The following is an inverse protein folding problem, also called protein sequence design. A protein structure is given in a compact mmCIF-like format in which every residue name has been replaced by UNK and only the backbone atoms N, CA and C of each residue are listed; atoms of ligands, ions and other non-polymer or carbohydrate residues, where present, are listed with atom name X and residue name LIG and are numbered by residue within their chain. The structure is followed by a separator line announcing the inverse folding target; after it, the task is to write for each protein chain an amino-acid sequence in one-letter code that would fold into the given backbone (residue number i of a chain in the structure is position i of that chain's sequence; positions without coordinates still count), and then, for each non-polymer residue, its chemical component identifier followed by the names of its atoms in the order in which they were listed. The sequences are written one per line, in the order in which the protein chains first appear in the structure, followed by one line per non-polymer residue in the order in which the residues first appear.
data_IF_347767297561
#
_entry.id   IF_347767297561
#
_cell.length_a   1.000
_cell.length_b   1.000
_cell.length_c   1.000
_cell.angle_alpha   90.00
_cell.angle_beta   90.00
_cell.angle_gamma   90.00
#
_symmetry.space_group_name_H-M   'P 1'
#
loop_
_entity.id
_entity.type
_entity.pdbx_description
1 polymer ?
#
# COMPACT_ATOMS: atom_id res chain seq x y z
N UNK A 1 -1.91 26.82 -14.16
CA UNK A 1 -1.88 26.65 -13.27
C UNK A 1 -2.13 25.82 -12.18
N UNK A 2 -2.02 26.33 -10.80
CA UNK A 2 -1.71 25.92 -9.56
C UNK A 2 -3.11 24.64 -8.99
N UNK A 3 -2.58 23.53 -9.38
CA UNK A 3 -3.52 22.82 -9.14
C UNK A 3 -3.92 22.59 -7.95
N UNK A 4 -4.76 23.44 -7.16
CA UNK A 4 -5.09 23.85 -5.61
C UNK A 4 -3.90 23.77 -4.76
N UNK A 5 -4.36 24.30 -3.63
CA UNK A 5 -3.48 24.63 -2.94
C UNK A 5 -2.89 23.47 -2.47
N UNK A 6 -1.64 23.96 -1.51
CA UNK A 6 -0.53 22.71 -1.19
C UNK A 6 -0.86 22.52 0.09
N UNK A 7 -1.71 22.83 0.99
CA UNK A 7 -2.25 22.21 1.50
C UNK A 7 -3.62 20.83 1.36
N UNK A 8 -3.98 21.01 0.18
CA UNK A 8 -4.81 19.75 0.09
C UNK A 8 -4.00 18.73 -0.41
N UNK A 9 -2.44 18.85 -1.07
CA UNK A 9 -1.76 17.83 -1.75
C UNK A 9 -1.02 17.61 0.09
N UNK A 10 -0.95 18.43 0.85
CA UNK A 10 -0.33 17.51 2.07
C UNK A 10 -1.64 16.31 2.38
N UNK A 11 -2.69 17.02 2.41
CA UNK A 11 -3.48 16.07 3.23
C UNK A 11 -3.87 14.63 2.25
N UNK A 12 -3.75 14.76 1.29
CA UNK A 12 -3.50 13.58 -0.09
C UNK A 12 -2.50 12.49 0.28
N UNK A 13 -1.39 13.51 0.50
CA UNK A 13 -0.13 12.74 1.22
C UNK A 13 -0.24 11.89 2.85
N UNK A 14 -1.06 12.58 3.19
CA UNK A 14 -1.45 12.13 4.62
C UNK A 14 -2.23 11.19 4.76
N UNK A 15 -3.23 10.87 3.80
CA UNK A 15 -3.98 10.04 3.83
C UNK A 15 -3.64 8.60 3.25
N UNK A 16 -2.81 8.94 2.33
CA UNK A 16 -1.93 8.19 1.66
C UNK A 16 -1.67 7.22 2.20
N UNK A 17 -0.37 7.89 3.35
CA UNK A 17 0.38 7.00 4.63
C UNK A 17 -0.59 6.44 5.05
N UNK A 18 -1.58 7.04 5.56
CA UNK A 18 -2.47 6.40 6.31
C UNK A 18 -3.03 4.70 5.79
N UNK A 19 -3.22 5.48 4.80
CA UNK A 19 -3.88 3.56 3.78
C UNK A 19 -3.06 3.04 3.80
N UNK A 20 -1.75 3.27 3.65
CA UNK A 20 -0.32 2.29 3.18
C UNK A 20 -0.14 1.83 4.08
N UNK A 21 0.06 2.33 5.42
CA UNK A 21 -0.06 1.64 6.59
C UNK A 21 -0.91 0.42 7.13
N UNK A 22 -2.32 0.94 6.75
CA UNK A 22 -3.56 0.17 7.27
C UNK A 22 -3.36 -1.03 6.62
N UNK A 23 -2.92 -1.21 5.55
CA UNK A 23 -2.80 -2.48 4.44
C UNK A 23 -1.70 -3.05 4.98
N UNK A 24 -0.41 -2.28 5.78
CA UNK A 24 0.56 -3.26 6.15
C UNK A 24 0.78 -3.69 6.93
N UNK A 25 -0.23 -3.21 7.99
CA UNK A 25 -0.52 -3.25 9.34
C UNK A 25 -1.46 -5.29 9.13
N UNK A 26 -2.38 -5.28 8.07
CA UNK A 26 -3.18 -6.19 7.61
C UNK A 26 -2.33 -7.03 7.25
N UNK A 27 -1.37 -6.79 6.46
CA UNK A 27 -0.56 -8.03 5.74
C UNK A 27 0.33 -8.63 6.90
N UNK A 28 0.70 -7.87 7.71
CA UNK A 28 1.79 -8.40 9.00
C UNK A 28 0.63 -9.19 10.27
N UNK A 29 -0.69 -9.08 9.85
CA UNK A 29 -1.35 -9.98 10.47
C UNK A 29 -1.67 -11.12 10.20
N UNK A 30 -1.71 -11.05 8.70
CA UNK A 30 -1.82 -12.27 8.05
C UNK A 30 -3.10 -12.24 7.00
N UNK A 31 -3.92 -10.91 6.99
CA UNK A 31 -5.01 -10.80 5.96
C UNK A 31 -4.72 -10.65 4.85
N UNK A 32 -5.36 -11.28 4.26
CA UNK A 32 -5.88 -11.28 2.61
C UNK A 32 -5.53 -10.14 1.75
N UNK A 33 -4.57 -9.00 1.83
CA UNK A 33 -4.48 -8.25 1.40
C UNK A 33 -5.10 -7.82 -0.07
N UNK A 34 -4.72 -8.84 -1.03
CA UNK A 34 -5.22 -8.55 -2.25
C UNK A 34 -6.93 -9.05 -2.41
N UNK A 35 -7.30 -9.52 -1.23
CA UNK A 35 -8.50 -9.43 -1.37
C UNK A 35 -9.14 -8.64 -0.71
N UNK A 36 -8.28 -7.46 0.29
CA UNK A 36 -9.21 -6.49 0.80
C UNK A 36 -8.99 -5.31 -0.48
N UNK A 37 -8.07 -5.30 -1.03
CA UNK A 37 -8.31 -4.39 -2.48
C UNK A 37 -9.19 -4.64 -3.50
N UNK A 38 -9.73 -5.86 -3.71
CA UNK A 38 -10.35 -6.12 -4.73
C UNK A 38 -11.98 -6.09 -4.03
N UNK A 39 -12.27 -5.69 -2.79
CA UNK A 39 -13.43 -6.18 -2.15
C UNK A 39 -13.68 -3.89 -1.85
N UNK A 40 -12.31 -3.65 -2.25
CA UNK A 40 -12.52 -1.77 -1.67
C UNK A 40 -13.34 -1.05 -2.64
N UNK A 41 -14.12 -0.41 -2.33
CA UNK A 41 -14.90 0.66 -3.47
C UNK A 41 -13.96 1.53 -4.29
N UNK A 42 -14.18 1.77 -5.28
CA UNK A 42 -13.15 2.24 -6.32
C UNK A 42 -12.94 3.39 -6.05
N UNK A 43 -11.81 3.90 -6.00
CA UNK A 43 -11.22 5.43 -5.58
C UNK A 43 -10.08 5.27 -5.03
N UNK A 44 -9.61 6.99 -4.55
CA UNK A 44 -8.37 7.03 -3.85
C UNK A 44 -8.29 5.76 -3.19
N UNK A 45 -8.55 5.40 -2.09
CA UNK A 45 -8.05 4.17 -1.20
C UNK A 45 -7.94 3.20 -2.02
N UNK A 46 -8.85 2.72 -3.04
CA UNK A 46 -8.32 1.60 -3.88
C UNK A 46 -6.96 1.85 -4.80
N UNK A 47 -6.99 2.57 -5.04
CA UNK A 47 -5.51 3.19 -5.72
C UNK A 47 -4.23 2.80 -5.59
N UNK A 48 -4.77 3.33 -3.49
CA UNK A 48 -2.98 3.16 -2.96
C UNK A 48 -3.40 2.31 -2.23
N UNK A 49 -4.20 1.34 -2.18
CA UNK A 49 -3.74 0.28 -1.47
C UNK A 49 -3.30 -0.91 -2.69
N UNK A 50 -4.03 -0.64 -3.93
CA UNK A 50 -3.42 -1.43 -4.79
C UNK A 50 -2.24 -1.31 -5.27
N UNK A 51 -1.64 -0.24 -5.47
CA UNK A 51 0.05 0.20 -4.98
C UNK A 51 0.77 -0.70 -4.21
N UNK A 52 0.32 -0.50 -3.10
CA UNK A 52 0.73 -0.92 -1.71
C UNK A 52 0.79 -2.31 -2.28
N UNK A 53 -0.11 -2.92 -2.18
CA UNK A 53 -0.25 -4.34 -2.14
C UNK A 53 1.19 -4.79 -3.20
N UNK A 54 1.30 -4.43 -4.64
CA UNK A 54 2.30 -4.87 -5.41
C UNK A 54 3.37 -4.57 -4.58
N UNK A 55 3.56 -3.57 -3.72
CA UNK A 55 5.07 -3.02 -3.11
C UNK A 55 5.15 -4.37 -2.25
N UNK A 56 4.19 -4.41 -1.56
CA UNK A 56 4.38 -5.52 -0.07
C UNK A 56 5.11 -6.74 -0.61
N UNK A 57 4.28 -7.36 -2.13
CA UNK A 57 4.65 -8.52 -2.38
C UNK A 57 5.62 -8.24 -3.35
N UNK A 58 6.40 -7.45 -3.41
CA UNK A 58 7.66 -7.45 -4.26
C UNK A 58 8.88 -6.96 -2.97
N UNK A 59 8.58 -6.31 -1.83
CA UNK A 59 9.64 -6.60 -0.64
C UNK A 59 9.56 -7.96 0.06
N UNK A 60 8.07 -8.51 0.03
CA UNK A 60 8.17 -9.99 0.74
C UNK A 60 9.14 -10.89 -0.70
N UNK A 61 8.91 -10.58 -1.86
CA UNK A 61 9.46 -11.65 -2.26
C UNK A 61 11.52 -11.37 -2.05
N UNK A 62 11.93 -10.33 -2.27
CA UNK A 62 13.02 -9.99 -1.93
C UNK A 62 13.39 -10.08 -0.67
N UNK A 63 12.38 -10.00 0.49
CA UNK A 63 13.33 -10.81 1.38
C UNK A 63 13.68 -12.25 1.92
N UNK A 64 12.53 -13.38 1.01
CA UNK A 64 12.75 -14.31 0.96
C UNK A 64 13.95 -15.06 0.14
N UNK A 65 14.31 -14.05 -0.72
CA UNK A 65 15.26 -14.58 -1.81
C UNK A 65 16.60 -14.42 -0.83
N UNK A 66 16.21 -13.31 0.09
CA UNK A 66 17.49 -13.11 0.84
C UNK A 66 17.63 -14.23 2.30
N UNK A 67 16.77 -14.92 2.69
CA UNK A 67 16.57 -15.83 3.68
C UNK A 67 17.18 -17.15 3.07
N UNK A 68 17.06 -17.15 1.66
CA UNK A 68 17.24 -18.44 1.21
C UNK A 68 18.55 -17.79 0.23
N UNK A 69 19.39 -18.33 0.51
CA UNK A 69 20.54 -18.03 0.30
C UNK A 69 20.78 -18.79 -0.75
N UNK A 70 20.78 -20.17 -0.85
CA UNK A 70 20.91 -20.98 -1.44
C UNK A 70 21.51 -21.20 -2.27
N UNK A 71 21.24 -20.84 -1.80
CA UNK A 71 22.00 -21.15 -2.28
C UNK A 71 21.86 -21.96 -2.51
#
# INVERSE_FOLDING_TARGET
MASGPQWLQRWNFIERARLERKLWDAFERGEPIEQMVEQCEPGFQKEVWSTTAVRIRKIEQMMRSQQNPKG
#
